data_IF_440115066632
#
_entry.id   IF_440115066632
#
_cell.length_a   1.000
_cell.length_b   1.000
_cell.length_c   1.000
_cell.angle_alpha   90.00
_cell.angle_beta   90.00
_cell.angle_gamma   90.00
#
_symmetry.space_group_name_H-M   'P 1'
#
loop_
_entity.id
_entity.type
_entity.pdbx_description
1 polymer ?
#
# COMPACT_ATOMS: atom_id res chain seq x y z
N UNK A 1 16.85 88.05 -0.15
CA UNK A 1 15.91 87.52 -1.08
C UNK A 1 16.09 86.43 -0.43
N UNK A 2 16.18 85.37 0.89
CA UNK A 2 15.72 83.99 1.08
C UNK A 2 14.44 83.54 0.99
N UNK A 3 14.30 82.95 -0.29
CA UNK A 3 13.32 82.02 -0.61
C UNK A 3 12.99 80.71 0.42
N UNK A 4 11.95 81.06 1.32
CA UNK A 4 11.29 79.91 2.09
C UNK A 4 10.92 78.82 1.45
N UNK A 5 12.03 77.48 1.08
CA UNK A 5 10.97 76.71 0.27
C UNK A 5 10.08 76.01 1.61
N UNK A 6 8.92 75.60 0.90
CA UNK A 6 8.27 75.57 1.59
C UNK A 6 8.31 73.86 1.90
N UNK A 7 8.12 73.51 3.40
CA UNK A 7 8.30 72.66 3.97
C UNK A 7 7.62 71.08 2.80
N UNK A 8 6.57 71.65 2.40
CA UNK A 8 5.62 70.42 1.66
C UNK A 8 6.55 70.03 0.17
N UNK A 9 7.50 70.73 -0.01
CA UNK A 9 8.22 70.15 -1.52
C UNK A 9 9.78 69.32 -0.98
N UNK A 10 10.10 69.56 0.26
CA UNK A 10 11.26 68.76 0.66
C UNK A 10 10.37 67.09 1.33
N UNK A 11 9.34 67.26 1.53
CA UNK A 11 8.38 66.01 1.88
C UNK A 11 8.20 65.29 0.93
N UNK A 12 7.54 66.01 -0.17
CA UNK A 12 7.12 65.31 -1.25
C UNK A 12 8.26 64.82 -2.45
N UNK A 13 9.22 65.24 -2.46
CA UNK A 13 10.76 64.87 -2.66
C UNK A 13 11.32 63.93 -2.25
N UNK A 14 11.16 63.69 -0.49
CA UNK A 14 11.42 62.45 -0.01
C UNK A 14 10.93 61.53 -0.35
N UNK A 15 9.32 61.57 -0.34
CA UNK A 15 8.52 60.80 -0.46
C UNK A 15 8.67 59.88 -1.84
N UNK A 16 8.98 60.12 -2.75
CA UNK A 16 8.45 59.98 -4.42
C UNK A 16 10.32 59.34 -4.59
N UNK A 17 11.67 60.08 -3.55
CA UNK A 17 12.39 58.92 -3.46
C UNK A 17 12.40 57.41 -2.82
N UNK A 18 12.01 57.54 -1.64
CA UNK A 18 11.09 56.54 -1.14
C UNK A 18 10.66 55.47 -1.62
N UNK A 19 9.47 56.21 -2.61
CA UNK A 19 8.58 55.19 -2.99
C UNK A 19 9.36 54.32 -4.59
N UNK A 20 10.62 55.36 -5.09
CA UNK A 20 11.43 55.33 -5.94
C UNK A 20 12.16 53.57 -5.86
N UNK A 21 12.83 54.16 -4.44
CA UNK A 21 13.76 52.71 -4.05
C UNK A 21 13.16 51.59 -3.74
N UNK A 22 11.14 51.76 -3.32
CA UNK A 22 10.97 50.91 -2.97
C UNK A 22 10.68 50.00 -4.24
N UNK A 23 10.16 50.47 -5.01
CA UNK A 23 9.78 50.09 -6.71
C UNK A 23 11.15 49.85 -6.97
N UNK A 24 12.49 49.73 -7.23
CA UNK A 24 13.72 49.54 -7.30
C UNK A 24 14.04 47.94 -6.49
N UNK A 25 13.75 48.37 -5.23
CA UNK A 25 13.99 46.57 -4.35
C UNK A 25 13.12 45.60 -4.81
N UNK A 26 11.78 45.69 -4.97
CA UNK A 26 10.67 44.90 -5.35
C UNK A 26 11.15 44.60 -7.07
N UNK A 27 11.52 45.41 -7.64
CA UNK A 27 11.90 44.44 -8.86
C UNK A 27 12.96 44.07 -8.89
N UNK A 28 13.95 44.31 -8.57
CA UNK A 28 15.27 43.29 -7.55
C UNK A 28 14.91 42.02 -7.01
N UNK A 29 13.84 41.96 -6.23
CA UNK A 29 13.68 40.60 -5.51
C UNK A 29 13.01 40.08 -7.00
N UNK A 30 11.81 40.44 -7.06
CA UNK A 30 10.91 39.52 -8.36
C UNK A 30 11.63 39.11 -9.34
N UNK A 31 13.15 39.88 -9.87
CA UNK A 31 13.90 39.41 -11.14
C UNK A 31 14.97 38.23 -10.50
N UNK A 32 14.92 38.18 -9.24
CA UNK A 32 16.11 37.16 -8.36
C UNK A 32 15.76 36.33 -8.23
N UNK A 33 13.85 36.17 -7.94
CA UNK A 33 13.67 34.25 -7.69
C UNK A 33 13.15 34.08 -9.55
N UNK A 34 13.95 32.79 -9.72
CA UNK A 34 13.41 32.61 -10.87
C UNK A 34 12.26 31.59 -11.43
N UNK A 35 11.62 32.27 -11.76
CA UNK A 35 10.37 31.82 -11.63
C UNK A 35 10.14 30.40 -12.84
N UNK A 36 11.09 29.79 -13.53
CA UNK A 36 11.01 28.84 -14.41
C UNK A 36 11.08 27.83 -13.10
N UNK A 37 11.68 27.82 -11.47
CA UNK A 37 11.57 26.94 -10.86
C UNK A 37 11.08 26.08 -10.25
N UNK A 38 9.65 26.97 -9.92
CA UNK A 38 8.63 26.07 -9.37
C UNK A 38 7.86 25.05 -10.18
N UNK A 39 8.39 26.07 -11.38
CA UNK A 39 7.35 25.41 -12.65
C UNK A 39 8.07 24.02 -12.91
N UNK A 40 9.11 23.72 -13.05
CA UNK A 40 10.26 22.56 -13.46
C UNK A 40 10.12 21.71 -11.94
N UNK A 41 10.25 22.26 -10.93
CA UNK A 41 9.38 20.80 -9.84
C UNK A 41 7.94 20.72 -9.85
N UNK A 42 7.15 21.52 -10.34
CA UNK A 42 5.67 20.72 -10.61
C UNK A 42 6.03 19.95 -11.31
N UNK A 43 6.37 19.74 -12.78
CA UNK A 43 6.36 19.47 -13.85
C UNK A 43 7.37 17.83 -13.53
N UNK A 44 8.18 17.91 -12.79
CA UNK A 44 9.03 16.81 -12.52
C UNK A 44 8.07 15.85 -11.50
N UNK A 45 7.35 16.76 -10.44
CA UNK A 45 6.37 15.74 -9.79
C UNK A 45 5.40 15.26 -10.31
N UNK A 46 4.89 16.19 -11.28
CA UNK A 46 3.53 15.31 -12.00
C UNK A 46 4.26 14.04 -12.96
N UNK A 47 5.37 14.28 -13.57
CA UNK A 47 5.89 12.90 -14.25
C UNK A 47 6.21 11.73 -13.31
N UNK A 48 6.42 12.46 -11.95
CA UNK A 48 6.95 11.34 -10.93
C UNK A 48 5.45 10.07 -10.53
N UNK A 49 4.53 11.49 -10.30
CA UNK A 49 3.12 10.55 -10.06
C UNK A 49 3.00 10.19 -10.95
N UNK A 50 2.45 10.33 -12.55
CA UNK A 50 2.50 9.36 -13.55
C UNK A 50 2.96 8.24 -13.74
N UNK A 51 4.28 8.30 -13.57
CA UNK A 51 5.17 7.09 -13.41
C UNK A 51 5.26 6.00 -12.47
N UNK A 52 4.68 6.46 -11.26
CA UNK A 52 4.39 5.41 -9.97
C UNK A 52 2.91 4.92 -10.30
N UNK A 53 1.83 6.02 -10.94
CA UNK A 53 0.60 5.24 -11.49
C UNK A 53 1.29 3.93 -12.39
N UNK A 54 1.53 3.73 -13.31
CA UNK A 54 2.05 3.06 -14.06
C UNK A 54 2.11 1.49 -13.43
N UNK A 55 2.93 1.40 -12.34
CA UNK A 55 3.16 0.68 -11.60
C UNK A 55 2.25 0.12 -10.08
N UNK A 56 0.75 0.70 -10.63
CA UNK A 56 0.11 0.09 -9.72
C UNK A 56 0.05 1.42 -8.30
N UNK A 57 0.50 2.53 -8.36
CA UNK A 57 1.30 3.49 -6.97
C UNK A 57 0.27 4.24 -7.09
N UNK A 58 -0.99 4.30 -6.39
CA UNK A 58 -1.71 5.64 -6.82
C UNK A 58 -1.68 6.62 -5.97
N UNK A 59 -0.63 7.61 -6.20
CA UNK A 59 -0.15 9.00 -5.44
C UNK A 59 -1.84 9.47 -5.52
N UNK A 60 -2.09 10.69 -4.80
CA UNK A 60 -3.57 11.59 -4.33
C UNK A 60 -2.89 13.00 -4.00
N UNK A 61 -1.74 13.18 -3.92
CA UNK A 61 -1.14 14.34 -3.28
C UNK A 61 0.15 14.32 -3.83
N UNK A 62 0.47 15.67 -4.65
CA UNK A 62 1.86 16.12 -5.71
C UNK A 62 3.05 15.82 -4.63
N UNK A 63 3.28 16.33 -3.56
CA UNK A 63 3.90 16.77 -2.60
C UNK A 63 4.50 14.78 -1.90
N UNK A 64 3.71 13.98 -1.91
CA UNK A 64 3.77 13.17 -1.37
C UNK A 64 4.50 12.12 -2.16
N UNK A 65 5.27 12.74 -3.05
CA UNK A 65 6.27 12.04 -4.22
C UNK A 65 7.61 12.79 -3.68
N UNK A 66 7.86 13.65 -3.19
CA UNK A 66 8.89 14.45 -2.56
C UNK A 66 9.28 13.73 -0.84
N UNK A 67 8.11 13.86 -0.05
CA UNK A 67 8.16 12.78 1.07
C UNK A 67 9.05 11.59 1.14
N UNK A 68 7.63 10.90 0.34
CA UNK A 68 8.83 9.45 -0.24
C UNK A 68 9.77 9.55 -0.32
N UNK A 69 10.42 9.67 -1.04
CA UNK A 69 11.68 10.23 -1.78
C UNK A 69 12.67 10.43 -0.42
N UNK A 70 12.47 11.47 0.46
CA UNK A 70 13.17 12.10 2.17
C UNK A 70 13.11 11.00 3.13
N UNK A 71 12.59 9.75 2.47
CA UNK A 71 12.07 8.87 4.02
C UNK A 71 13.48 8.09 4.03
N UNK A 72 14.01 7.74 5.45
CA UNK A 72 15.26 7.36 5.63
C UNK A 72 14.65 6.05 6.85
N UNK A 73 13.42 5.77 7.07
CA UNK A 73 12.74 4.63 7.64
C UNK A 73 11.54 4.29 7.43
N UNK A 74 11.36 3.08 6.82
CA UNK A 74 10.04 2.36 6.29
C UNK A 74 9.97 1.46 7.24
N UNK A 75 8.31 1.35 7.95
CA UNK A 75 7.85 0.64 8.76
C UNK A 75 6.91 -0.51 7.59
N UNK A 76 7.07 -1.38 7.32
CA UNK A 76 6.60 -2.50 6.46
C UNK A 76 5.87 -3.66 7.34
N UNK A 77 4.37 -3.97 7.48
CA UNK A 77 4.09 -5.43 7.81
C UNK A 77 4.38 -6.35 6.70
N UNK A 78 4.31 -8.03 7.40
CA UNK A 78 4.75 -8.60 6.74
C UNK A 78 3.92 -9.57 5.62
N UNK A 79 2.95 -9.83 6.03
CA UNK A 79 1.91 -10.18 5.52
C UNK A 79 1.43 -9.54 4.66
N UNK A 80 1.12 -10.18 3.11
CA UNK A 80 0.10 -9.08 2.02
C UNK A 80 1.15 -7.77 1.85
N UNK A 81 2.26 -7.53 2.21
CA UNK A 81 2.97 -6.56 1.70
C UNK A 81 4.47 -6.75 1.12
N UNK A 82 4.93 -7.65 1.68
CA UNK A 82 6.49 -8.53 1.45
C UNK A 82 6.03 -9.60 1.21
N UNK A 83 4.67 -10.71 1.48
CA UNK A 83 4.54 -11.38 1.18
C UNK A 83 3.48 -11.38 0.23
N UNK A 84 2.67 -12.55 -0.52
CA UNK A 84 1.93 -12.30 -1.20
C UNK A 84 0.18 -12.98 -0.19
N UNK A 85 0.57 -12.86 0.78
CA UNK A 85 -0.73 -13.95 1.43
C UNK A 85 -1.75 -15.08 1.16
N UNK A 86 -0.37 -16.01 -0.32
CA UNK A 86 -0.64 -17.15 0.15
C UNK A 86 0.21 -18.62 0.24
N UNK A 87 -0.64 -19.29 1.43
CA UNK A 87 -0.10 -20.32 1.80
C UNK A 87 0.02 -21.42 1.04
N UNK A 88 1.05 -22.32 0.95
CA UNK A 88 1.61 -23.10 0.46
C UNK A 88 1.93 -24.53 0.98
N UNK A 89 1.90 -25.64 0.94
CA UNK A 89 2.42 -26.97 1.64
C UNK A 89 3.66 -27.14 0.66
N UNK A 90 4.73 -26.65 1.69
CA UNK A 90 6.30 -27.05 1.14
C UNK A 90 6.80 -28.21 0.99
N UNK A 91 6.87 -28.70 2.66
CA UNK A 91 6.95 -29.95 2.76
C UNK A 91 6.42 -30.63 3.52
N UNK A 92 5.98 -32.10 3.16
CA UNK A 92 5.50 -33.25 3.79
C UNK A 92 6.20 -34.29 4.48
N UNK A 93 6.43 -34.52 5.89
CA UNK A 93 7.44 -35.40 6.46
C UNK A 93 7.03 -36.48 6.68
N UNK A 94 6.13 -37.39 6.28
CA UNK A 94 5.46 -38.37 6.23
C UNK A 94 5.79 -39.57 5.07
N UNK A 95 6.05 -40.43 5.05
CA UNK A 95 6.33 -41.17 4.17
C UNK A 95 5.41 -41.09 3.07
N UNK A 96 3.79 -41.13 3.39
CA UNK A 96 3.16 -41.03 2.15
C UNK A 96 1.97 -40.51 2.85
N UNK A 97 1.34 -39.72 1.51
CA UNK A 97 -0.05 -39.06 2.39
C UNK A 97 -1.20 -40.76 1.92
N UNK A 98 -1.70 -40.64 2.98
CA UNK A 98 -2.71 -42.23 3.30
C UNK A 98 -4.22 -41.41 3.21
N UNK A 99 -5.06 -42.08 2.35
CA UNK A 99 -6.74 -41.95 2.35
C UNK A 99 -7.08 -41.62 3.86
N UNK A 100 -6.73 -42.01 4.46
CA UNK A 100 -7.57 -41.54 6.40
C UNK A 100 -6.23 -39.91 6.56
N UNK A 101 -5.42 -40.05 6.62
CA UNK A 101 -4.98 -38.47 6.48
C UNK A 101 -5.78 -37.30 5.87
N UNK A 102 -6.15 -37.89 4.60
CA UNK A 102 -6.67 -36.71 3.50
C UNK A 102 -7.89 -36.42 3.93
N UNK A 103 -8.70 -37.60 4.33
CA UNK A 103 -9.87 -37.43 4.98
C UNK A 103 -10.05 -36.53 6.51
N UNK A 104 -8.77 -36.44 7.00
CA UNK A 104 -8.91 -35.52 8.24
C UNK A 104 -8.73 -34.46 7.84
N UNK A 105 -7.62 -34.51 7.15
CA UNK A 105 -7.62 -32.65 6.37
C UNK A 105 -8.82 -32.30 6.02
N UNK A 106 -9.58 -33.21 4.97
CA UNK A 106 -10.65 -32.58 4.32
C UNK A 106 -11.70 -32.18 5.26
N UNK A 107 -11.86 -33.02 6.68
CA UNK A 107 -12.83 -32.95 7.39
C UNK A 107 -12.41 -32.11 8.48
N UNK A 108 -11.32 -32.10 9.17
CA UNK A 108 -11.11 -30.78 9.54
C UNK A 108 -10.83 -29.62 9.23
N UNK A 109 -11.61 -29.08 7.92
CA UNK A 109 -11.46 -27.62 7.39
C UNK A 109 -12.72 -27.34 6.87
N UNK A 110 -12.86 -25.70 7.55
CA UNK A 110 -13.87 -24.96 7.60
C UNK A 110 -13.47 -24.22 6.13
N UNK A 111 -12.32 -24.19 5.63
CA UNK A 111 -12.32 -23.51 4.04
C UNK A 111 -12.74 -24.26 2.89
N UNK A 112 -12.78 -23.66 1.81
CA UNK A 112 -13.52 -24.14 0.44
C UNK A 112 -12.42 -23.88 -1.17
N UNK A 113 -12.59 -24.25 -1.60
CA UNK A 113 -12.00 -24.17 -2.79
C UNK A 113 -13.02 -23.73 -3.85
N UNK A 114 -13.00 -22.44 -4.98
CA UNK A 114 -13.45 -21.76 -5.85
C UNK A 114 -12.59 -22.28 -7.11
N UNK A 115 -13.82 -22.92 -7.81
CA UNK A 115 -13.25 -23.56 -8.90
C UNK A 115 -13.69 -22.89 -10.23
N UNK A 116 -14.06 -22.02 -10.03
CA UNK A 116 -14.49 -20.54 -11.32
C UNK A 116 -13.40 -20.25 -11.98
N UNK A 117 -12.24 -20.53 -11.86
CA UNK A 117 -11.37 -20.00 -12.38
C UNK A 117 -10.55 -21.28 -13.20
N UNK A 118 -9.49 -21.02 -13.81
CA UNK A 118 -9.08 -22.31 -14.40
C UNK A 118 -7.86 -22.78 -12.92
N UNK A 119 -7.36 -22.11 -12.39
CA UNK A 119 -6.54 -22.47 -11.29
C UNK A 119 -7.35 -22.80 -9.61
N UNK A 120 -7.50 -23.52 -8.89
CA UNK A 120 -8.88 -23.46 -7.67
C UNK A 120 -8.42 -22.55 -7.09
N UNK A 121 -8.97 -21.54 -6.36
CA UNK A 121 -8.88 -20.55 -5.65
C UNK A 121 -8.95 -21.07 -3.99
N UNK A 122 -8.39 -20.71 -2.83
CA UNK A 122 -8.72 -20.93 -1.36
C UNK A 122 -9.65 -19.74 -1.10
N UNK A 123 -10.84 -20.07 -0.54
CA UNK A 123 -11.82 -19.03 0.16
C UNK A 123 -12.03 -19.45 1.83
N UNK A 124 -12.27 -18.64 2.42
CA UNK A 124 -11.65 -19.10 4.23
C UNK A 124 -10.15 -19.03 4.57
N UNK A 125 -10.18 -19.42 5.75
CA UNK A 125 -8.58 -19.65 6.17
C UNK A 125 -7.68 -19.70 5.47
N UNK A 126 -6.64 -19.51 5.43
CA UNK A 126 -5.32 -19.14 4.45
C UNK A 126 -4.46 -20.91 4.85
N UNK A 127 -4.05 -21.13 5.79
CA UNK A 127 -3.67 -22.51 6.12
C UNK A 127 -4.75 -23.45 5.86
N UNK A 128 -5.90 -23.47 5.74
CA UNK A 128 -6.86 -24.96 5.34
C UNK A 128 -7.00 -24.75 3.89
N UNK A 129 -6.85 -23.25 3.36
CA UNK A 129 -7.24 -23.91 1.90
C UNK A 129 -6.07 -24.05 1.48
N UNK A 130 -4.39 -24.09 1.54
CA UNK A 130 -3.52 -24.31 1.20
C UNK A 130 -3.50 -26.22 1.64
N UNK A 131 -3.65 -26.39 2.69
CA UNK A 131 -4.03 -28.18 2.68
C UNK A 131 -5.10 -28.51 1.88
N UNK A 132 -6.42 -27.93 1.21
CA UNK A 132 -7.41 -28.22 0.74
C UNK A 132 -6.77 -28.08 -0.98
N UNK A 133 -5.49 -27.20 -1.15
CA UNK A 133 -4.88 -27.01 -2.47
C UNK A 133 -4.03 -28.12 -3.02
N UNK A 134 -3.41 -28.45 -1.71
CA UNK A 134 -2.54 -29.28 -1.94
C UNK A 134 -3.05 -31.15 -2.02
N UNK A 135 -4.14 -31.34 -1.41
CA UNK A 135 -5.00 -32.90 -1.23
C UNK A 135 -5.43 -32.73 -2.89
N UNK A 136 -6.01 -31.71 -3.35
CA UNK A 136 -6.37 -31.59 -4.78
C UNK A 136 -5.31 -31.95 -5.76
N UNK A 137 -4.03 -31.19 -5.56
CA UNK A 137 -3.32 -31.52 -6.66
C UNK A 137 -2.33 -32.95 -6.63
N UNK A 138 -2.81 -33.33 -5.23
CA UNK A 138 -2.38 -35.23 -5.09
C UNK A 138 -3.24 -35.76 -5.47
N UNK A 139 -4.50 -35.29 -5.68
CA UNK A 139 -5.25 -36.25 -6.71
C UNK A 139 -6.83 -36.33 -5.93
N UNK A 140 -6.88 -36.02 -4.83
CA UNK A 140 -7.87 -36.35 -3.68
C UNK A 140 -8.95 -34.87 -3.92
N UNK A 141 -10.31 -35.63 -4.14
CA UNK A 141 -11.58 -34.32 -3.79
C UNK A 141 -11.99 -34.07 -2.33
N UNK A 142 -11.78 -33.09 -1.80
CA UNK A 142 -12.03 -33.07 -0.36
C UNK A 142 -13.71 -32.82 -0.24
N UNK A 143 -14.28 -32.97 -1.40
CA UNK A 143 -16.12 -32.15 -0.94
C UNK A 143 -16.17 -34.27 -1.11
N UNK A 144 -15.44 -35.26 -1.72
CA UNK A 144 -15.98 -36.69 -1.66
C UNK A 144 -16.16 -37.15 -0.16
N UNK A 145 -14.72 -36.80 0.08
CA UNK A 145 -14.36 -36.76 1.71
C UNK A 145 -14.80 -36.36 2.84
N UNK A 146 -15.48 -35.22 2.80
CA UNK A 146 -16.05 -34.45 3.73
C UNK A 146 -17.65 -34.90 3.56
N UNK A 147 -17.96 -35.32 2.50
CA UNK A 147 -19.76 -35.78 2.23
C UNK A 147 -19.86 -37.93 2.68
N UNK A 148 -18.58 -37.88 2.64
CA UNK A 148 -18.88 -39.62 3.17
C UNK A 148 -18.32 -39.55 4.20
N UNK A 149 -17.51 -38.77 5.11
CA UNK A 149 -17.38 -38.70 6.79
C UNK A 149 -18.10 -37.78 7.25
N UNK A 150 -18.56 -39.19 8.58
CA UNK A 150 -19.93 -39.55 9.95
C UNK A 150 -18.77 -38.65 11.06
N UNK A 151 -19.35 -37.13 10.47
CA UNK A 151 -18.95 -35.83 11.37
C UNK A 151 -19.29 -35.64 12.49
N UNK A 152 -19.15 -36.22 13.89
CA UNK A 152 -20.56 -36.52 14.88
C UNK A 152 -20.14 -34.88 15.75
N UNK A 153 -19.22 -34.52 16.16
CA UNK A 153 -18.87 -33.02 16.85
C UNK A 153 -18.12 -32.41 16.36
N UNK A 154 -18.16 -31.16 16.34
CA UNK A 154 -16.68 -30.13 16.09
C UNK A 154 -16.29 -29.22 17.24
N UNK A 155 -15.29 -29.03 17.51
CA UNK A 155 -14.52 -27.79 18.56
C UNK A 155 -13.94 -26.54 17.21
N UNK A 156 -14.60 -25.08 17.41
CA UNK A 156 -14.38 -24.81 16.52
C UNK A 156 -13.06 -23.70 16.58
N UNK A 157 -12.01 -23.33 15.69
CA UNK A 157 -10.74 -22.59 16.25
C UNK A 157 -11.38 -21.18 17.36
N UNK A 158 -10.25 -21.34 17.98
CA UNK A 158 -10.66 -20.16 19.25
C UNK A 158 -8.51 -20.05 19.17
N UNK A 159 -8.68 -18.41 19.64
CA UNK A 159 -7.12 -17.68 19.85
C UNK A 159 -6.68 -18.24 20.99
N UNK A 160 -7.17 -18.68 21.73
CA UNK A 160 -7.11 -19.18 23.41
C UNK A 160 -6.32 -20.55 23.23
N UNK A 161 -7.53 -21.58 22.43
CA UNK A 161 -6.94 -22.98 22.18
C UNK A 161 -5.79 -23.11 21.28
N UNK A 162 -5.55 -22.32 20.27
CA UNK A 162 -4.95 -22.56 19.07
C UNK A 162 -4.82 -24.04 18.43
N UNK A 163 -6.09 -24.93 18.61
CA UNK A 163 -6.57 -25.75 17.88
C UNK A 163 -8.09 -25.81 17.07
N UNK A 164 -8.34 -26.50 16.48
CA UNK A 164 -9.37 -27.26 15.60
C UNK A 164 -9.34 -28.71 16.07
N UNK A 165 -10.42 -29.32 16.51
CA UNK A 165 -11.03 -30.45 16.63
C UNK A 165 -12.19 -30.96 15.46
N UNK A 166 -12.52 -31.89 14.99
CA UNK A 166 -13.39 -32.63 14.68
C UNK A 166 -13.44 -34.11 14.90
N UNK A 167 -14.37 -34.55 15.58
CA UNK A 167 -14.97 -36.20 15.64
C UNK A 167 -15.79 -36.85 15.03
#
# INVERSE_FOLDING_TARGET
MHEMLLPNQELSGLLSYTLQTLMVAVTLIVVAVPEGLPMAVTLSLAYSMKSMSKTNNLVRKMHACETMGATTVICTDKTGTLTQNKMQVREFTFNKLTPELAESIAVNSTASLDFSSVQPKPVGNPTEGALLLWLHKEGYDYRNLKENSNTKNEVPFSTERKYMATT
#
